data_IF_487604773620
#
_entry.id   IF_487604773620
#
_cell.length_a   1.000
_cell.length_b   1.000
_cell.length_c   1.000
_cell.angle_alpha   90.00
_cell.angle_beta   90.00
_cell.angle_gamma   90.00
#
_symmetry.space_group_name_H-M   'P 1'
#
loop_
_entity.id
_entity.type
_entity.pdbx_description
1 polymer ?
#
# COMPACT_ATOMS: atom_id res chain seq x y z
N UNK A 1 -8.69 -1.49 13.10
CA UNK A 1 -8.80 -2.92 13.40
C UNK A 1 -8.28 -4.01 13.85
N UNK A 2 -7.18 -4.36 13.74
CA UNK A 2 -6.43 -5.30 14.89
C UNK A 2 -6.21 -4.64 15.92
N UNK A 3 -5.65 -3.21 15.71
CA UNK A 3 -5.59 -2.95 16.85
C UNK A 3 -6.76 -3.05 18.22
N UNK A 4 -7.92 -3.04 18.04
CA UNK A 4 -9.00 -3.26 18.83
C UNK A 4 -9.12 -5.38 19.33
N UNK A 5 -8.52 -5.51 18.21
CA UNK A 5 -8.54 -7.02 18.92
C UNK A 5 -7.64 -7.11 19.65
N UNK A 6 -6.27 -6.71 19.25
CA UNK A 6 -5.11 -7.06 20.30
C UNK A 6 -5.74 -6.48 21.93
N UNK A 7 -6.04 -5.20 21.64
CA UNK A 7 -6.69 -4.45 22.88
C UNK A 7 -7.45 -5.62 23.88
N UNK A 8 -8.56 -5.92 23.33
CA UNK A 8 -9.20 -7.04 23.85
C UNK A 8 -8.41 -8.40 24.53
N UNK A 9 -7.54 -8.83 23.56
CA UNK A 9 -6.54 -10.08 23.95
C UNK A 9 -5.67 -9.66 25.19
N UNK A 10 -5.28 -8.15 25.26
CA UNK A 10 -4.42 -7.83 26.04
C UNK A 10 -4.86 -8.03 27.59
N UNK A 11 -6.35 -7.49 27.59
CA UNK A 11 -6.88 -8.13 29.01
C UNK A 11 -6.81 -9.25 29.23
N UNK A 12 -6.94 -10.44 28.54
CA UNK A 12 -6.13 -12.03 29.14
C UNK A 12 -4.91 -12.31 29.01
N UNK A 13 -3.96 -11.49 28.01
CA UNK A 13 -2.38 -11.82 27.75
C UNK A 13 -1.64 -10.24 28.04
N UNK A 14 -0.78 -10.46 28.62
CA UNK A 14 0.20 -9.18 28.90
C UNK A 14 0.73 -8.78 27.75
N UNK A 15 0.83 -10.04 26.94
CA UNK A 15 2.04 -9.86 25.54
C UNK A 15 1.67 -9.23 24.73
N UNK A 16 0.42 -9.19 24.94
CA UNK A 16 -0.32 -8.37 23.58
C UNK A 16 -0.56 -6.50 23.73
N UNK A 17 0.12 -6.44 24.78
CA UNK A 17 0.21 -5.05 25.10
C UNK A 17 1.59 -4.30 24.13
N UNK A 18 2.39 -4.91 23.85
CA UNK A 18 3.40 -4.64 22.95
C UNK A 18 2.44 -3.95 21.67
N UNK A 19 1.58 -4.58 21.24
CA UNK A 19 0.91 -3.98 20.03
C UNK A 19 0.26 -2.52 19.72
N UNK A 20 0.01 -2.07 21.25
CA UNK A 20 -0.45 -0.66 21.66
C UNK A 20 0.34 0.20 21.71
N UNK A 21 2.06 0.07 21.75
CA UNK A 21 3.31 1.14 21.51
C UNK A 21 2.78 1.96 20.23
N UNK A 22 3.21 2.92 19.62
CA UNK A 22 3.04 3.64 18.49
C UNK A 22 3.79 3.55 17.81
N UNK A 23 5.07 3.43 18.38
CA UNK A 23 6.46 2.92 17.10
C UNK A 23 6.68 1.62 17.12
N UNK A 24 5.99 0.62 17.57
CA UNK A 24 5.57 -0.83 17.26
C UNK A 24 4.60 -0.88 16.10
N UNK A 25 3.45 -0.10 16.22
CA UNK A 25 2.51 -0.16 15.38
C UNK A 25 2.56 1.00 13.66
N UNK A 26 3.52 1.56 14.22
CA UNK A 26 3.71 2.44 13.05
C UNK A 26 5.10 1.43 12.17
N UNK A 27 5.75 0.95 12.86
CA UNK A 27 6.95 -0.09 11.66
C UNK A 27 6.41 -1.09 11.03
N UNK A 28 5.02 -1.75 11.83
CA UNK A 28 4.18 -3.02 11.32
C UNK A 28 3.45 -2.36 10.28
N UNK A 29 2.97 -0.76 10.24
CA UNK A 29 2.14 -0.35 9.37
C UNK A 29 2.78 -0.23 8.12
N UNK A 30 4.30 0.52 8.22
CA UNK A 30 5.10 0.55 6.89
C UNK A 30 5.49 -0.97 5.92
N UNK A 31 5.96 -1.85 7.42
CA UNK A 31 6.27 -3.39 6.89
C UNK A 31 5.08 -3.82 6.06
N UNK A 32 3.54 -3.95 6.25
CA UNK A 32 2.44 -4.18 6.03
C UNK A 32 2.40 -3.72 4.85
N UNK A 33 2.44 -2.12 4.53
CA UNK A 33 2.10 -0.98 3.07
C UNK A 33 2.89 -1.30 2.22
N UNK A 34 4.20 -2.21 2.50
CA UNK A 34 5.48 -2.28 1.48
C UNK A 34 5.41 -3.94 1.00
N UNK A 35 4.69 -5.00 1.67
CA UNK A 35 4.87 -6.12 1.56
C UNK A 35 3.24 -5.92 0.54
N UNK A 36 2.29 -5.11 0.68
CA UNK A 36 1.48 -5.16 -0.04
C UNK A 36 1.41 -4.63 -1.28
N UNK A 37 2.08 -3.60 -1.16
CA UNK A 37 2.77 -3.06 -2.54
C UNK A 37 3.81 -4.03 -3.17
N UNK A 38 4.71 -4.75 -2.36
CA UNK A 38 5.49 -6.03 -3.36
C UNK A 38 4.71 -7.09 -3.76
N UNK A 39 3.57 -7.55 -3.63
CA UNK A 39 3.16 -8.55 -3.61
C UNK A 39 1.53 -8.30 -4.79
N UNK A 40 0.86 -6.97 -4.55
CA UNK A 40 -0.41 -6.47 -5.19
C UNK A 40 0.63 -5.83 -6.83
N UNK A 41 1.78 -5.25 -6.45
CA UNK A 41 2.93 -4.47 -7.85
C UNK A 41 2.29 -5.13 -9.15
N UNK A 42 3.22 -6.19 -9.01
CA UNK A 42 2.75 -6.99 -10.42
C UNK A 42 1.68 -7.00 -10.95
N UNK A 43 0.93 -7.86 -10.74
CA UNK A 43 -0.37 -7.81 -10.73
C UNK A 43 -1.01 -6.54 -11.48
N UNK A 44 -1.34 -5.03 -10.58
CA UNK A 44 -1.52 -4.15 -10.38
C UNK A 44 -0.72 -3.73 -12.09
N UNK A 45 0.11 -3.83 -12.32
CA UNK A 45 1.03 -3.60 -13.49
C UNK A 45 0.71 -4.31 -14.65
N UNK A 46 0.57 -5.56 -15.01
CA UNK A 46 0.02 -6.31 -15.61
C UNK A 46 -1.63 -5.84 -15.88
N UNK A 47 -2.18 -5.84 -15.08
CA UNK A 47 -3.61 -5.43 -15.46
C UNK A 47 -4.07 -4.12 -15.90
N UNK A 48 -3.12 -3.06 -15.44
CA UNK A 48 -2.92 -1.53 -15.67
C UNK A 48 -2.30 -1.66 -17.55
N UNK A 49 -1.38 -2.12 -17.98
CA UNK A 49 -0.93 -2.83 -18.87
C UNK A 49 -1.84 -3.23 -20.06
N UNK A 50 -2.83 -4.19 -19.38
CA UNK A 50 -3.93 -4.30 -20.15
C UNK A 50 -4.75 -3.88 -20.30
N UNK A 51 -5.58 -3.13 -19.74
CA UNK A 51 -6.30 -1.64 -19.99
C UNK A 51 -5.92 -0.70 -20.63
N UNK A 52 -4.75 -0.63 -21.21
CA UNK A 52 -3.90 0.27 -22.16
C UNK A 52 -4.80 1.77 -21.90
N UNK A 53 -4.35 2.26 -20.27
CA UNK A 53 -3.71 3.49 -19.69
C UNK A 53 -2.49 3.81 -19.82
N UNK A 54 -1.85 3.87 -20.78
CA UNK A 54 -0.86 4.07 -21.41
C UNK A 54 -0.89 5.73 -21.67
N UNK A 55 0.27 6.51 -21.54
CA UNK A 55 0.44 7.90 -21.66
C UNK A 55 0.13 7.87 -23.28
N UNK A 56 0.00 8.55 -23.82
CA UNK A 56 0.17 8.88 -25.36
C UNK A 56 1.35 9.59 -25.42
N UNK A 57 2.27 8.70 -25.79
CA UNK A 57 3.56 9.77 -26.48
C UNK A 57 3.22 10.70 -27.52
N UNK A 58 3.40 11.84 -27.36
CA UNK A 58 4.00 12.37 -28.64
C UNK A 58 4.72 11.99 -29.26
N UNK A 59 4.46 12.11 -30.84
CA UNK A 59 5.16 11.59 -31.63
C UNK A 59 6.53 12.41 -32.32
N UNK A 60 6.44 14.29 -31.63
CA UNK A 60 7.49 14.79 -32.25
C UNK A 60 9.18 14.63 -30.58
N UNK A 61 9.03 13.47 -30.16
CA UNK A 61 10.30 13.33 -29.10
C UNK A 61 10.97 12.77 -29.55
N UNK A 62 12.59 12.69 -28.94
CA UNK A 62 13.75 12.01 -29.23
C UNK A 62 13.26 10.27 -29.37
N UNK A 63 13.92 9.59 -30.15
CA UNK A 63 13.94 7.92 -30.20
C UNK A 63 13.77 7.35 -28.87
N UNK A 64 14.78 7.71 -27.81
CA UNK A 64 14.93 7.27 -26.39
C UNK A 64 13.43 7.68 -25.59
N UNK A 65 12.45 8.53 -25.81
CA UNK A 65 11.10 8.63 -25.39
C UNK A 65 10.24 7.22 -26.00
N UNK A 66 10.46 6.71 -26.70
CA UNK A 66 9.68 5.92 -27.15
C UNK A 66 10.04 4.29 -26.14
N UNK A 67 10.96 4.36 -25.03
CA UNK A 67 11.20 3.36 -24.67
C UNK A 67 10.51 2.82 -23.39
N UNK A 68 9.48 3.90 -23.04
CA UNK A 68 8.65 4.23 -22.23
C UNK A 68 6.95 4.01 -22.68
N UNK A 69 7.04 4.10 -23.80
CA UNK A 69 5.67 3.29 -24.31
C UNK A 69 4.94 2.15 -23.40
N UNK A 70 3.88 2.30 -22.99
CA UNK A 70 3.49 1.39 -22.44
C UNK A 70 4.02 0.87 -20.71
N UNK A 71 4.38 2.07 -20.34
CA UNK A 71 4.32 2.10 -19.04
C UNK A 71 3.12 2.17 -18.31
N UNK A 72 2.16 2.05 -17.72
CA UNK A 72 0.89 1.59 -17.08
C UNK A 72 0.94 3.22 -16.34
N UNK A 73 0.92 4.17 -16.19
CA UNK A 73 0.23 4.97 -15.48
C UNK A 73 -1.13 4.75 -14.64
N UNK A 74 -0.76 5.15 -12.98
CA UNK A 74 -1.86 4.58 -12.24
C UNK A 74 -0.99 3.74 -11.19
N UNK A 75 0.18 3.91 -10.80
CA UNK A 75 1.23 3.74 -9.65
C UNK A 75 0.77 4.05 -8.34
N UNK A 76 -0.31 5.49 -8.59
CA UNK A 76 -0.40 6.15 -7.11
C UNK A 76 -1.77 5.19 -6.87
N UNK A 77 -2.36 4.32 -7.38
CA UNK A 77 -3.58 3.68 -6.97
C UNK A 77 -3.02 2.41 -5.61
N UNK A 78 -2.07 2.08 -6.01
CA UNK A 78 -1.32 1.68 -5.64
C UNK A 78 -0.86 1.96 -3.81
N UNK A 79 -0.46 3.10 -4.30
CA UNK A 79 -0.11 3.70 -3.21
C UNK A 79 -1.21 3.87 -1.79
N UNK A 80 -1.94 4.36 -2.84
CA UNK A 80 -3.56 4.46 -1.92
C UNK A 80 -3.90 3.50 -1.53
N UNK A 81 -3.92 2.19 -2.22
CA UNK A 81 -4.81 0.52 -1.69
C UNK A 81 -3.85 0.61 -0.19
N UNK A 82 -2.61 0.39 -0.34
CA UNK A 82 -1.51 -0.16 0.41
C UNK A 82 -1.78 0.75 1.81
N UNK A 83 -1.73 2.03 1.81
CA UNK A 83 -2.03 3.11 2.45
C UNK A 83 -3.36 2.86 3.59
N UNK A 84 -4.44 2.80 2.17
CA UNK A 84 -5.62 2.39 2.99
C UNK A 84 -5.85 1.16 4.29
N UNK A 85 -5.31 -0.29 3.47
CA UNK A 85 -5.45 -1.44 3.99
C UNK A 85 -4.63 -1.47 5.19
N UNK A 86 -3.19 -0.30 5.18
CA UNK A 86 -2.03 -0.62 6.39
C UNK A 86 -2.80 0.37 7.58
N UNK A 87 -3.33 1.42 7.08
CA UNK A 87 -4.07 2.19 8.16
C UNK A 87 -5.37 1.71 8.60
N UNK A 88 -6.17 1.27 7.95
CA UNK A 88 -7.68 0.44 8.75
C UNK A 88 -6.86 -0.81 10.01
N UNK A 89 -5.70 -1.21 9.30
CA UNK A 89 -5.06 -2.31 10.21
C UNK A 89 -4.47 -1.92 11.62
N UNK A 90 -3.77 -1.14 11.46
CA UNK A 90 -2.62 -0.65 12.41
C UNK A 90 -3.26 0.77 13.33
N UNK A 91 -4.04 1.84 12.26
CA UNK A 91 -4.44 3.05 13.18
C UNK A 91 -5.51 2.82 14.07
N UNK A 92 -5.35 3.86 14.63
CA UNK A 92 -6.66 3.89 15.72
C UNK A 92 -7.64 4.50 15.15
N UNK A 93 -8.54 4.02 14.70
CA UNK A 93 -10.21 4.50 14.15
C UNK A 93 -10.90 5.60 14.51
N UNK A 94 -10.40 5.38 16.08
CA UNK A 94 -11.31 6.47 17.05
C UNK A 94 -10.82 7.85 17.28
N UNK A 95 -9.47 8.04 16.79
CA UNK A 95 -8.77 8.95 16.53
C UNK A 95 -9.01 10.58 15.86
N UNK A 96 -9.54 11.48 16.99
CA UNK A 96 -9.98 12.53 16.73
C UNK A 96 -9.39 13.67 16.49
#
# INVERSE_FOLDING_TARGET
MLLFLFEKLAENYSAFNVFQYLTLRSVLSVVTALFISLLLGPAMIRKLGSLQIGQVVREDGPPTHFDKVGTPTMGGALILVAIVISTLLWADLSNR
#
